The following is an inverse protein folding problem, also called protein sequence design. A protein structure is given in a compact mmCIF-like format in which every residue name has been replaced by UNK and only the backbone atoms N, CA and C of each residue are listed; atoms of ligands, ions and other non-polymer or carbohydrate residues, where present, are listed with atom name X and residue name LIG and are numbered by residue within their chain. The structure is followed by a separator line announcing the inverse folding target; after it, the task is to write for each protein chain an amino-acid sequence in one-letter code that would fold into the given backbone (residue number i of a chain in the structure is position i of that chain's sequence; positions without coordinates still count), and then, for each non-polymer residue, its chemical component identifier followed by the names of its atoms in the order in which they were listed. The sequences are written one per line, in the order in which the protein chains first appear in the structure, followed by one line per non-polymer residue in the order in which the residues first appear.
data_IF_811202136641
#
_entry.id   IF_811202136641
#
_cell.length_a   1.000
_cell.length_b   1.000
_cell.length_c   1.000
_cell.angle_alpha   90.00
_cell.angle_beta   90.00
_cell.angle_gamma   90.00
#
_symmetry.space_group_name_H-M   'P 1'
#
loop_
_entity.id
_entity.type
_entity.pdbx_description
1 polymer ?
#
# COMPACT_ATOMS: atom_id res chain seq x y z
N UNK A 1 11.60 20.64 -23.22
CA UNK A 1 10.94 21.88 -23.07
C UNK A 1 11.23 22.11 -21.84
N UNK A 2 12.54 23.02 -21.03
CA UNK A 2 12.82 23.24 -19.66
C UNK A 2 11.60 24.03 -18.87
N UNK A 3 11.24 23.41 -18.00
CA UNK A 3 10.38 24.05 -16.78
C UNK A 3 10.70 24.64 -15.86
N UNK A 4 10.76 26.14 -15.72
CA UNK A 4 11.31 27.24 -14.94
C UNK A 4 10.31 27.67 -14.03
N UNK A 5 9.02 27.30 -14.46
CA UNK A 5 8.04 27.93 -13.42
C UNK A 5 7.28 27.16 -12.81
N UNK A 6 7.37 27.51 -11.41
CA UNK A 6 6.99 26.48 -10.49
C UNK A 6 5.48 26.39 -10.14
N UNK A 7 4.90 27.19 -10.52
CA UNK A 7 3.14 26.57 -10.59
C UNK A 7 2.71 25.23 -11.77
N UNK A 8 3.70 25.44 -12.87
CA UNK A 8 3.66 24.68 -13.59
C UNK A 8 4.20 23.48 -13.20
N UNK A 9 4.96 23.62 -12.98
CA UNK A 9 5.90 22.33 -12.13
C UNK A 9 4.70 21.52 -10.94
N UNK A 10 4.31 22.10 -10.67
CA UNK A 10 3.31 22.10 -9.06
C UNK A 10 2.28 21.39 -10.19
N UNK A 11 1.37 22.07 -11.34
CA UNK A 11 -0.02 21.40 -11.47
C UNK A 11 0.71 20.29 -12.45
N UNK A 12 1.77 19.96 -12.90
CA UNK A 12 2.41 18.82 -13.74
C UNK A 12 2.45 17.34 -12.08
N UNK A 13 2.83 18.14 -11.56
CA UNK A 13 2.68 17.00 -10.48
C UNK A 13 1.70 16.35 -9.39
N UNK A 14 0.60 17.60 -9.54
CA UNK A 14 -0.67 16.88 -9.00
C UNK A 14 -1.48 16.09 -10.37
N UNK A 15 -1.24 16.87 -11.40
CA UNK A 15 -1.97 15.64 -12.40
C UNK A 15 -1.42 14.33 -12.73
N UNK A 16 -0.26 14.26 -12.59
CA UNK A 16 0.66 12.78 -12.66
C UNK A 16 0.28 11.87 -11.46
N UNK A 17 0.21 12.55 -9.79
CA UNK A 17 -0.12 11.98 -8.70
C UNK A 17 -1.82 11.79 -8.63
N UNK A 18 -2.14 13.46 -8.23
CA UNK A 18 -3.48 13.15 -7.73
C UNK A 18 -4.79 13.34 -8.25
N UNK A 19 -4.77 13.75 -9.76
CA UNK A 19 -6.07 13.51 -11.02
C UNK A 19 -6.92 11.82 -10.72
N UNK A 20 -7.90 12.00 -10.46
CA UNK A 20 -8.69 11.30 -10.91
C UNK A 20 -8.66 9.71 -11.75
N UNK A 21 -7.92 10.55 -12.50
CA UNK A 21 -7.07 9.28 -13.89
C UNK A 21 -5.64 9.04 -13.46
N UNK A 22 -5.04 9.35 -12.67
CA UNK A 22 -3.56 8.76 -12.58
C UNK A 22 -3.63 7.51 -11.34
N UNK A 23 -4.81 7.05 -11.02
CA UNK A 23 -5.09 5.69 -9.96
C UNK A 23 -4.61 5.66 -8.64
N UNK A 24 -3.96 6.43 -8.61
CA UNK A 24 -3.28 6.45 -6.98
C UNK A 24 -1.96 5.94 -7.26
N UNK A 25 -1.21 6.73 -7.90
CA UNK A 25 0.51 5.65 -8.24
C UNK A 25 0.86 5.71 -7.20
N UNK A 26 1.92 4.55 -7.14
CA UNK A 26 2.94 4.66 -5.87
C UNK A 26 3.74 5.71 -6.49
N UNK A 27 4.80 6.49 -5.50
CA UNK A 27 5.84 7.23 -5.66
C UNK A 27 6.59 6.91 -7.04
N UNK A 28 7.17 5.92 -7.25
CA UNK A 28 8.41 5.26 -8.13
C UNK A 28 7.32 5.52 -9.42
N UNK A 29 5.93 5.08 -9.85
CA UNK A 29 5.27 5.36 -10.92
C UNK A 29 4.67 6.64 -11.46
N UNK A 30 5.05 7.65 -10.52
CA UNK A 30 4.58 9.03 -10.88
C UNK A 30 5.95 9.68 -11.23
N UNK A 31 6.97 9.37 -10.63
CA UNK A 31 8.61 9.52 -10.71
C UNK A 31 8.76 9.29 -12.44
N UNK A 32 8.41 8.15 -12.81
CA UNK A 32 9.02 7.50 -14.11
C UNK A 32 7.66 8.22 -15.18
N UNK A 33 6.86 8.82 -14.59
CA UNK A 33 5.40 9.45 -15.41
C UNK A 33 6.02 10.86 -15.61
N UNK A 34 6.71 12.14 -14.94
CA UNK A 34 7.35 13.04 -14.32
C UNK A 34 8.53 12.80 -15.73
N UNK A 35 9.34 11.94 -15.81
CA UNK A 35 10.34 11.48 -16.34
C UNK A 35 10.28 11.78 -17.98
N UNK A 36 8.88 11.82 -18.79
CA UNK A 36 8.63 11.58 -20.08
C UNK A 36 8.38 12.82 -20.57
N UNK A 37 7.30 13.54 -20.12
CA UNK A 37 6.94 14.45 -21.14
C UNK A 37 7.91 15.93 -20.05
N UNK A 38 8.29 16.23 -19.12
CA UNK A 38 8.89 17.26 -18.49
C UNK A 38 10.17 17.10 -17.98
N UNK A 39 11.23 17.95 -17.97
CA UNK A 39 12.51 17.87 -17.31
C UNK A 39 12.72 19.55 -16.88
N UNK A 40 13.08 19.38 -15.66
CA UNK A 40 13.60 21.10 -15.05
C UNK A 40 14.89 21.11 -13.95
N UNK A 41 15.42 21.79 -13.89
CA UNK A 41 16.81 21.79 -13.09
C UNK A 41 16.35 21.19 -11.85
N UNK A 42 16.57 19.67 -10.56
CA UNK A 42 16.88 19.66 -9.16
C UNK A 42 15.20 18.78 -9.41
N UNK A 43 14.70 18.11 -10.31
CA UNK A 43 13.26 17.67 -10.36
C UNK A 43 13.48 16.13 -9.35
N UNK A 44 14.75 15.80 -9.49
CA UNK A 44 14.99 14.72 -8.40
C UNK A 44 14.99 15.06 -7.15
N UNK A 45 14.76 16.18 -6.83
CA UNK A 45 15.23 17.08 -4.98
C UNK A 45 13.29 17.78 -4.75
N UNK A 46 12.90 17.98 -6.07
CA UNK A 46 11.52 18.77 -6.01
C UNK A 46 10.31 17.62 -5.71
N UNK A 47 10.51 16.62 -6.54
CA UNK A 47 9.61 15.46 -6.42
C UNK A 47 9.50 14.65 -5.14
N UNK A 48 10.60 14.24 -4.45
CA UNK A 48 10.06 14.30 -3.10
C UNK A 48 9.87 14.78 -2.01
N UNK A 49 9.91 16.31 -2.28
CA UNK A 49 9.73 17.32 -1.55
C UNK A 49 8.32 17.65 -1.68
N UNK A 50 7.65 17.84 -3.16
CA UNK A 50 6.10 17.45 -2.79
C UNK A 50 5.57 16.52 -2.13
N UNK A 51 5.43 15.27 -2.71
CA UNK A 51 5.33 13.99 -2.01
C UNK A 51 5.19 13.99 -0.30
N UNK A 52 6.52 14.48 0.36
CA UNK A 52 6.41 14.80 1.60
C UNK A 52 5.56 16.20 2.15
N UNK A 53 5.25 16.69 1.14
CA UNK A 53 4.37 18.16 1.52
C UNK A 53 2.55 17.48 1.42
N UNK A 54 2.39 16.26 0.93
CA UNK A 54 0.74 16.39 0.51
C UNK A 54 0.44 15.47 1.76
N UNK A 55 -0.03 15.97 2.55
CA UNK A 55 -0.62 15.13 3.67
C UNK A 55 -1.60 13.71 3.05
N UNK A 56 -2.51 14.13 2.39
CA UNK A 56 -3.30 12.71 1.78
C UNK A 56 -2.19 11.63 1.00
N UNK A 57 -0.72 11.71 0.64
CA UNK A 57 -0.34 10.58 0.26
C UNK A 57 0.17 10.20 1.57
N UNK A 58 0.47 11.16 2.99
CA UNK A 58 1.22 10.87 3.95
C UNK A 58 0.15 9.94 4.74
N UNK A 59 -1.13 10.31 4.54
CA UNK A 59 -2.01 9.52 5.24
C UNK A 59 -2.47 8.19 4.81
N UNK A 60 -2.47 7.76 3.21
CA UNK A 60 -2.88 6.99 2.82
C UNK A 60 -1.46 5.95 2.61
N UNK A 61 -0.24 6.42 2.72
CA UNK A 61 0.96 5.87 2.86
C UNK A 61 1.77 5.64 4.17
N UNK A 62 1.20 5.71 5.68
CA UNK A 62 0.96 5.96 6.21
C UNK A 62 1.85 4.16 6.93
N UNK A 63 3.56 4.18 7.50
CA UNK A 63 4.04 2.98 7.36
C UNK A 63 3.29 1.88 8.18
N UNK A 64 2.50 1.05 7.47
CA UNK A 64 1.84 -0.04 7.81
C UNK A 64 2.46 -1.37 8.76
N UNK A 65 2.98 -1.09 9.86
CA UNK A 65 4.28 -1.48 10.22
C UNK A 65 4.02 -1.54 11.85
N UNK A 66 2.96 -2.36 12.66
CA UNK A 66 3.66 -2.18 14.30
C UNK A 66 4.92 -3.20 14.03
N UNK A 67 6.00 -2.31 14.72
CA UNK A 67 7.16 -3.33 14.33
C UNK A 67 7.43 -4.38 14.64
N UNK A 68 7.33 -5.52 13.92
CA UNK A 68 7.34 -6.64 13.47
C UNK A 68 7.51 -7.33 14.66
N UNK A 69 6.49 -7.60 15.91
CA UNK A 69 6.94 -8.02 17.02
C UNK A 69 7.51 -9.53 17.15
N UNK A 70 8.59 -9.43 17.77
CA UNK A 70 9.15 -11.12 18.07
C UNK A 70 8.26 -11.85 18.28
N UNK A 71 8.28 -13.15 17.50
CA UNK A 71 7.24 -14.17 17.01
C UNK A 71 7.51 -14.82 18.35
N UNK A 72 6.48 -14.61 19.04
CA UNK A 72 6.07 -15.03 20.17
C UNK A 72 5.91 -17.01 20.27
N UNK A 73 6.81 -17.81 21.06
CA UNK A 73 6.52 -19.43 20.54
C UNK A 73 5.57 -19.44 21.33
N UNK A 74 4.32 -20.42 20.28
CA UNK A 74 2.90 -20.54 21.22
C UNK A 74 3.93 -21.89 22.07
N UNK A 75 3.20 -22.29 23.26
CA UNK A 75 3.56 -23.57 24.31
C UNK A 75 3.30 -24.70 23.26
N UNK A 76 4.36 -25.49 23.51
CA UNK A 76 4.10 -26.46 23.07
C UNK A 76 3.38 -27.95 23.75
N UNK A 77 2.26 -28.64 23.12
CA UNK A 77 1.90 -29.55 23.73
C UNK A 77 2.37 -30.70 24.10
N UNK A 78 2.49 -31.67 25.06
CA UNK A 78 3.22 -32.46 25.71
C UNK A 78 2.36 -33.72 25.87
N UNK A 79 1.47 -33.54 25.39
CA UNK A 79 0.15 -35.00 25.10
C UNK A 79 -0.57 -34.85 23.97
N UNK A 80 -1.15 -35.67 23.43
CA UNK A 80 -2.55 -35.95 22.77
C UNK A 80 -3.13 -35.14 23.49
N UNK A 81 -4.29 -34.06 22.68
CA UNK A 81 -5.31 -33.40 23.18
C UNK A 81 -5.04 -32.06 24.01
N UNK A 82 -3.70 -32.13 24.09
CA UNK A 82 -3.89 -31.05 25.31
C UNK A 82 -3.82 -29.18 25.01
N UNK A 83 -3.61 -29.28 23.24
CA UNK A 83 -4.31 -28.06 22.68
C UNK A 83 -4.80 -28.27 21.41
N UNK A 84 -6.13 -27.24 21.46
CA UNK A 84 -7.06 -27.18 19.66
C UNK A 84 -7.16 -25.97 19.57
N UNK A 85 -6.89 -25.97 18.40
CA UNK A 85 -6.93 -24.36 17.91
C UNK A 85 -7.90 -24.45 16.74
N UNK A 86 -8.91 -23.46 16.83
CA UNK A 86 -10.28 -23.31 15.97
C UNK A 86 -10.58 -21.87 15.75
N UNK A 87 -10.85 -21.79 14.73
CA UNK A 87 -10.87 -20.63 13.73
C UNK A 87 -12.73 -20.76 12.78
N UNK A 88 -13.06 -19.55 12.49
CA UNK A 88 -14.29 -19.50 12.03
C UNK A 88 -14.24 -19.52 10.43
N UNK A 89 -14.64 -20.05 9.57
CA UNK A 89 -14.66 -19.54 8.46
C UNK A 89 -15.83 -18.73 8.21
N UNK A 90 -16.35 -17.81 7.68
CA UNK A 90 -17.17 -17.13 7.42
C UNK A 90 -17.79 -16.89 5.51
N UNK A 91 -16.81 -16.79 4.41
CA UNK A 91 -16.69 -16.66 3.44
C UNK A 91 -17.09 -17.90 2.64
N UNK A 92 -17.78 -18.83 2.88
CA UNK A 92 -18.20 -20.08 2.39
C UNK A 92 -19.37 -19.52 1.47
N UNK A 93 -19.11 -19.94 0.14
CA UNK A 93 -19.87 -20.10 -1.08
C UNK A 93 -21.58 -20.81 -0.99
N UNK A 94 -22.76 -20.55 -0.87
CA UNK A 94 -24.10 -20.96 -0.66
C UNK A 94 -24.35 -22.45 -1.35
N UNK A 95 -23.22 -22.83 -2.54
CA UNK A 95 -22.94 -23.82 -2.90
C UNK A 95 -21.93 -25.33 -2.50
N UNK A 96 -22.15 -25.98 -1.61
CA UNK A 96 -21.85 -27.51 -1.83
C UNK A 96 -22.91 -27.93 -1.02
N UNK A 97 -23.94 -28.60 -0.99
CA UNK A 97 -24.71 -29.82 0.32
C UNK A 97 -23.67 -30.64 0.37
N UNK A 98 -22.45 -30.51 0.36
CA UNK A 98 -21.98 -32.29 0.63
C UNK A 98 -20.51 -32.15 1.23
N UNK A 99 -20.13 -30.38 2.19
CA UNK A 99 -19.41 -30.34 2.77
C UNK A 99 -19.95 -30.55 4.32
N UNK A 100 -19.90 -31.85 5.23
CA UNK A 100 -19.80 -31.48 6.68
C UNK A 100 -18.48 -31.00 7.26
N UNK A 101 -18.54 -29.72 7.82
CA UNK A 101 -17.61 -29.53 8.05
C UNK A 101 -16.84 -29.78 9.39
N UNK A 102 -17.69 -30.94 10.05
CA UNK A 102 -16.99 -31.88 11.07
C UNK A 102 -17.78 -33.11 11.04
N UNK A 103 -16.82 -34.29 10.50
CA UNK A 103 -16.78 -35.57 10.24
C UNK A 103 -15.64 -36.07 10.96
N UNK A 104 -16.63 -36.79 12.47
CA UNK A 104 -15.82 -37.47 13.19
C UNK A 104 -14.59 -36.78 14.06
#
# INVERSE_FOLDING_TARGET
MTLIDRNLINTILHECHDSSVSGNLSEDRTLERVKTPSWWPNWRKDVPEYFQTYERCQKENRATGKKLGMMIKIQEAKSPWEIAHMDWVTALTPEDSSFNAFQY
#
